data_IF_206189417455
#
_entry.id   IF_206189417455
#
_cell.length_a   1.000
_cell.length_b   1.000
_cell.length_c   1.000
_cell.angle_alpha   90.00
_cell.angle_beta   90.00
_cell.angle_gamma   90.00
#
_symmetry.space_group_name_H-M   'P 1'
#
loop_
_entity.id
_entity.type
_entity.pdbx_description
1 polymer ?
#
# COMPACT_ATOMS: atom_id res chain seq x y z
N UNK A 1 28.21 12.03 -29.23
CA UNK A 1 26.77 12.09 -29.55
C UNK A 1 26.54 11.94 -28.25
N UNK A 2 26.21 12.09 -27.28
CA UNK A 2 25.58 12.07 -25.94
C UNK A 2 24.90 11.77 -25.14
N UNK A 3 24.58 11.07 -24.29
CA UNK A 3 23.06 10.31 -23.74
C UNK A 3 21.98 11.36 -23.43
N UNK A 4 22.56 12.66 -23.12
CA UNK A 4 21.37 13.49 -22.56
C UNK A 4 20.38 13.72 -23.90
N UNK A 5 21.20 13.62 -24.93
CA UNK A 5 20.25 14.13 -26.72
C UNK A 5 19.04 12.91 -26.94
N UNK A 6 19.10 11.61 -26.66
CA UNK A 6 18.27 11.04 -26.13
C UNK A 6 17.25 10.57 -25.35
N UNK A 7 17.54 11.23 -24.48
CA UNK A 7 16.74 11.62 -22.95
C UNK A 7 15.56 12.57 -23.79
N UNK A 8 16.03 14.13 -24.56
CA UNK A 8 15.39 15.17 -24.81
C UNK A 8 14.10 14.79 -25.79
N UNK A 9 14.91 13.49 -27.00
CA UNK A 9 13.87 13.34 -27.81
C UNK A 9 12.67 12.11 -26.97
N UNK A 10 13.12 11.79 -26.76
CA UNK A 10 11.67 10.97 -25.61
C UNK A 10 10.23 11.29 -25.14
N UNK A 11 10.49 13.12 -24.91
CA UNK A 11 9.94 13.91 -23.82
C UNK A 11 9.45 14.93 -24.37
N UNK A 12 9.72 15.09 -26.12
CA UNK A 12 8.54 16.19 -26.50
C UNK A 12 9.07 17.39 -26.56
N UNK A 13 10.43 17.80 -25.91
CA UNK A 13 10.25 19.67 -25.90
C UNK A 13 11.59 19.81 -27.07
N UNK A 14 10.65 20.36 -28.16
CA UNK A 14 11.53 21.31 -28.90
C UNK A 14 12.10 22.84 -28.41
N UNK A 15 13.30 22.81 -28.08
CA UNK A 15 13.49 24.62 -28.27
C UNK A 15 12.50 25.40 -28.90
N UNK A 16 11.63 26.15 -29.17
CA UNK A 16 11.75 27.51 -29.57
C UNK A 16 12.74 28.78 -29.23
N UNK A 17 13.17 28.46 -30.51
CA UNK A 17 14.46 29.83 -30.50
C UNK A 17 13.51 30.74 -31.42
N UNK A 18 13.45 32.15 -30.38
CA UNK A 18 12.31 33.47 -30.67
C UNK A 18 13.80 34.06 -31.33
N UNK A 19 13.79 35.03 -32.13
CA UNK A 19 13.10 36.70 -32.06
C UNK A 19 13.41 37.13 -33.48
N UNK A 20 13.25 38.54 -34.21
CA UNK A 20 12.12 39.45 -33.59
C UNK A 20 11.21 39.83 -34.53
N UNK A 21 10.20 40.55 -34.10
CA UNK A 21 8.92 41.84 -34.72
C UNK A 21 9.65 42.77 -35.53
N UNK A 22 9.07 43.76 -36.40
CA UNK A 22 7.86 44.09 -36.23
C UNK A 22 6.94 44.33 -37.57
N UNK A 23 5.87 44.04 -37.90
CA UNK A 23 4.84 44.88 -38.47
C UNK A 23 4.71 44.67 -40.24
N UNK A 24 3.06 44.47 -39.96
CA UNK A 24 2.29 45.58 -41.31
C UNK A 24 1.01 44.92 -41.67
N UNK A 25 -0.17 45.22 -41.62
CA UNK A 25 -1.66 45.46 -42.19
C UNK A 25 -1.89 44.20 -43.53
N UNK A 26 -2.85 43.84 -43.08
CA UNK A 26 -4.28 42.75 -43.48
C UNK A 26 -4.58 43.17 -44.81
N UNK A 27 -5.86 42.46 -45.31
CA UNK A 27 -6.52 40.92 -45.69
C UNK A 27 -6.04 40.55 -47.15
N UNK A 28 -6.04 39.45 -47.85
CA UNK A 28 -7.19 39.04 -48.96
C UNK A 28 -7.37 37.69 -49.11
N UNK A 29 -8.56 36.79 -49.26
CA UNK A 29 -8.80 36.33 -50.33
C UNK A 29 -8.21 34.39 -50.01
N UNK A 30 -9.09 33.50 -50.00
CA UNK A 30 -9.83 32.73 -50.82
C UNK A 30 -9.20 31.69 -51.38
N UNK A 31 -9.29 30.28 -51.02
CA UNK A 31 -9.89 29.46 -51.90
C UNK A 31 -8.88 28.12 -52.02
N UNK A 32 -9.55 26.49 -51.96
CA UNK A 32 -8.97 25.60 -52.50
C UNK A 32 -8.31 24.80 -52.05
N UNK A 33 -9.17 23.90 -51.23
CA UNK A 33 -9.07 21.89 -51.00
C UNK A 33 -7.51 21.12 -51.23
N UNK A 34 -8.06 20.67 -49.76
CA UNK A 34 -7.36 18.94 -49.56
C UNK A 34 -6.05 18.62 -49.79
N UNK A 35 -5.78 17.66 -49.21
CA UNK A 35 -7.09 16.15 -48.71
C UNK A 35 -7.31 15.89 -47.40
N UNK A 36 -7.99 14.81 -46.80
CA UNK A 36 -7.97 13.87 -45.74
C UNK A 36 -6.71 13.52 -45.80
N UNK A 37 -6.03 13.28 -44.57
CA UNK A 37 -5.18 11.99 -44.01
C UNK A 37 -5.51 11.91 -42.30
N UNK A 38 -6.03 10.75 -42.60
CA UNK A 38 -6.55 9.58 -41.90
C UNK A 38 -5.16 9.23 -41.08
N UNK A 39 -5.20 9.34 -39.78
CA UNK A 39 -4.44 9.10 -38.85
C UNK A 39 -4.88 7.42 -38.65
N UNK A 40 -3.82 6.75 -38.68
CA UNK A 40 -3.81 5.17 -39.27
C UNK A 40 -3.70 4.93 -37.33
N UNK A 41 -4.22 3.87 -37.13
CA UNK A 41 -4.85 3.17 -35.62
C UNK A 41 -3.19 2.97 -35.02
N UNK A 42 -2.92 3.46 -34.32
CA UNK A 42 -1.86 2.86 -33.61
C UNK A 42 -2.49 1.36 -32.74
N UNK A 43 -2.18 0.39 -33.20
CA UNK A 43 -1.79 -1.16 -32.55
C UNK A 43 -0.69 -1.24 -31.27
N UNK A 44 -0.65 -0.45 -30.63
CA UNK A 44 0.14 -0.69 -29.51
C UNK A 44 -0.76 -0.76 -27.97
N UNK A 45 -0.06 -1.53 -26.90
CA UNK A 45 -1.03 -1.62 -25.50
C UNK A 45 -1.38 -0.35 -25.44
N UNK A 46 -3.08 0.16 -25.14
CA UNK A 46 -3.14 1.26 -24.02
C UNK A 46 -2.27 2.05 -23.42
N UNK A 47 -2.28 2.96 -23.61
CA UNK A 47 -1.09 3.56 -22.75
C UNK A 47 -1.93 3.61 -21.47
N UNK A 48 -0.68 3.68 -20.56
CA UNK A 48 -1.09 3.16 -18.73
C UNK A 48 -1.77 4.55 -18.30
N UNK A 49 -1.85 5.71 -18.75
CA UNK A 49 -3.06 6.32 -18.28
C UNK A 49 -4.30 6.26 -18.80
N UNK A 50 -4.61 5.65 -19.90
CA UNK A 50 -6.09 5.13 -20.27
C UNK A 50 -6.01 4.09 -19.98
N UNK A 51 -5.23 3.00 -19.88
CA UNK A 51 -5.79 1.64 -18.83
C UNK A 51 -5.92 2.32 -17.23
N UNK A 52 -5.25 3.08 -16.81
CA UNK A 52 -5.49 3.92 -15.44
C UNK A 52 -7.53 4.08 -15.35
N UNK A 53 -7.46 5.03 -16.33
CA UNK A 53 -8.91 5.20 -16.17
C UNK A 53 -9.74 4.27 -16.58
N UNK A 54 -9.72 3.32 -17.06
CA UNK A 54 -10.54 2.11 -17.24
C UNK A 54 -10.73 1.21 -15.97
N UNK A 55 -9.13 1.22 -15.40
CA UNK A 55 -9.65 0.37 -13.78
C UNK A 55 -10.31 1.39 -12.98
N UNK A 56 -10.09 2.99 -13.09
CA UNK A 56 -10.91 3.67 -12.40
C UNK A 56 -12.46 3.76 -12.57
N UNK A 57 -12.55 3.63 -13.99
CA UNK A 57 -14.18 3.96 -14.24
C UNK A 57 -14.67 2.39 -14.27
N UNK A 58 -14.07 1.00 -14.17
CA UNK A 58 -14.32 0.03 -13.75
C UNK A 58 -15.23 0.08 -11.95
N UNK A 59 -13.80 0.00 -10.86
CA UNK A 59 -13.94 0.46 -9.81
C UNK A 59 -15.02 1.12 -9.41
N UNK A 60 -15.07 2.42 -9.91
CA UNK A 60 -16.20 3.58 -9.60
C UNK A 60 -17.41 2.91 -10.16
N UNK A 61 -17.52 2.28 -11.43
CA UNK A 61 -18.85 1.97 -12.02
C UNK A 61 -19.69 0.71 -10.90
N UNK A 62 -18.72 -0.09 -10.42
CA UNK A 62 -19.49 -1.57 -9.49
C UNK A 62 -19.93 -0.88 -8.18
N UNK A 63 -18.79 0.62 -7.78
CA UNK A 63 -19.48 0.39 -6.45
C UNK A 63 -20.32 2.00 -6.30
N UNK A 64 -21.01 1.92 -7.84
CA UNK A 64 -22.08 3.14 -7.56
C UNK A 64 -23.42 2.28 -6.63
N UNK A 65 -23.33 1.12 -6.72
CA UNK A 65 -24.17 0.24 -5.77
C UNK A 65 -24.46 0.46 -4.00
N UNK A 66 -23.39 1.39 -4.05
CA UNK A 66 -23.33 1.82 -2.49
C UNK A 66 -23.32 2.95 -2.63
N UNK A 67 -23.77 3.95 -3.15
CA UNK A 67 -23.90 5.02 -3.42
C UNK A 67 -25.13 5.78 -2.39
N UNK A 68 -24.62 6.94 -1.77
CA UNK A 68 -26.01 7.53 -0.60
C UNK A 68 -25.83 6.69 1.00
N UNK A 69 -25.52 4.95 0.49
CA UNK A 69 -25.67 3.72 1.40
C UNK A 69 -24.33 4.30 2.29
N UNK A 70 -24.49 4.60 3.28
CA UNK A 70 -23.32 5.15 4.33
C UNK A 70 -22.97 3.67 5.54
N UNK A 71 -24.10 3.13 5.54
CA UNK A 71 -24.86 1.83 6.61
C UNK A 71 -24.02 0.67 5.94
N UNK A 72 -23.84 0.45 4.56
CA UNK A 72 -23.86 -0.64 4.19
C UNK A 72 -22.19 -0.38 3.06
N UNK A 73 -21.08 0.87 3.50
CA UNK A 73 -20.91 1.42 2.54
C UNK A 73 -19.27 0.00 2.94
N UNK A 74 -18.62 -0.13 1.59
CA UNK A 74 -17.69 -1.31 2.12
C UNK A 74 -16.60 -0.42 2.70
N UNK A 75 -16.04 -1.42 3.62
CA UNK A 75 -14.49 -0.82 4.40
C UNK A 75 -13.65 -1.34 3.90
N UNK A 76 -13.15 -2.29 3.09
CA UNK A 76 -11.96 -2.75 2.35
C UNK A 76 -12.68 -2.56 0.70
N UNK A 77 -11.29 -3.25 -0.14
CA UNK A 77 -11.58 -3.26 -1.82
C UNK A 77 -10.29 -3.67 -2.28
N UNK A 78 -10.75 -5.28 -2.78
CA UNK A 78 -9.41 -5.50 -3.77
C UNK A 78 -9.73 -5.75 -4.78
N UNK A 79 -8.63 -4.98 -5.90
CA UNK A 79 -8.69 -4.92 -7.40
C UNK A 79 -7.81 -6.94 -7.84
N UNK A 80 -8.00 -7.76 -8.05
CA UNK A 80 -7.51 -8.51 -8.81
C UNK A 80 -7.25 -8.29 -10.66
N UNK A 81 -6.45 -8.34 -10.69
CA UNK A 81 -5.71 -8.45 -12.36
C UNK A 81 -5.42 -9.70 -12.85
N UNK A 82 -5.90 -10.09 -13.51
CA UNK A 82 -5.43 -11.01 -14.36
C UNK A 82 -4.27 -10.77 -15.82
N UNK A 83 -3.12 -10.90 -15.49
CA UNK A 83 -2.32 -10.75 -16.18
C UNK A 83 -1.66 -11.39 -17.39
N UNK A 84 -1.39 -11.70 -18.94
CA UNK A 84 -0.84 -12.89 -19.06
C UNK A 84 0.11 -13.32 -19.65
N UNK A 85 1.12 -12.42 -19.58
CA UNK A 85 1.95 -12.23 -19.67
C UNK A 85 2.87 -10.78 -18.48
N UNK A 86 4.32 -10.94 -18.34
CA UNK A 86 4.86 -10.31 -17.86
C UNK A 86 4.77 -8.53 -18.48
N UNK A 87 4.71 -8.59 -19.61
CA UNK A 87 4.61 -7.02 -20.09
C UNK A 87 3.36 -6.62 -19.64
N UNK A 88 2.31 -7.06 -19.37
CA UNK A 88 0.76 -6.74 -19.11
C UNK A 88 1.00 -6.31 -17.72
N UNK A 89 1.58 -6.86 -16.66
CA UNK A 89 1.95 -6.84 -15.48
C UNK A 89 2.59 -5.88 -15.09
N UNK A 90 3.81 -5.59 -15.76
CA UNK A 90 4.76 -4.34 -15.52
C UNK A 90 3.98 -3.29 -15.88
N UNK A 91 3.21 -3.42 -16.61
CA UNK A 91 1.80 -1.64 -17.02
C UNK A 91 0.90 -2.04 -16.35
N UNK A 92 0.55 -2.60 -15.98
CA UNK A 92 -0.64 -2.64 -14.68
C UNK A 92 0.32 -2.03 -12.79
N UNK A 93 1.34 -2.17 -12.80
CA UNK A 93 2.36 -1.94 -12.09
C UNK A 93 2.19 -0.35 -12.29
N UNK A 94 2.53 0.16 -13.43
CA UNK A 94 2.58 1.47 -13.71
C UNK A 94 1.34 2.17 -13.62
N UNK A 95 0.05 1.43 -13.80
CA UNK A 95 -1.51 1.95 -13.74
C UNK A 95 -1.85 2.45 -12.21
N UNK A 96 -1.29 1.57 -11.97
CA UNK A 96 -1.83 1.10 -10.18
C UNK A 96 -0.93 1.96 -9.15
N UNK A 97 0.79 2.18 -10.28
CA UNK A 97 1.66 3.55 -9.14
C UNK A 97 2.07 2.38 -8.24
N UNK A 98 2.66 1.46 -7.87
CA UNK A 98 3.15 0.54 -7.27
C UNK A 98 3.81 0.89 -6.59
N UNK A 99 5.30 2.03 -7.30
CA UNK A 99 6.06 2.36 -6.78
C UNK A 99 5.71 3.50 -5.48
N UNK A 100 4.85 4.15 -5.76
CA UNK A 100 4.34 5.20 -5.01
C UNK A 100 2.87 4.86 -4.13
N UNK A 101 3.21 3.76 -2.85
CA UNK A 101 2.43 3.49 -1.59
C UNK A 101 1.37 4.68 -1.67
N UNK A 102 0.02 4.37 -1.38
CA UNK A 102 -1.12 4.79 -1.07
C UNK A 102 -1.45 6.02 -2.03
N UNK A 103 -0.64 6.25 -3.12
CA UNK A 103 -1.19 6.99 -4.44
C UNK A 103 -2.72 6.65 -4.92
N UNK A 104 -2.59 5.71 -5.48
CA UNK A 104 -3.51 4.55 -5.86
C UNK A 104 -5.06 5.15 -5.30
N UNK A 105 -4.76 4.82 -3.83
CA UNK A 105 -5.90 4.79 -2.94
C UNK A 105 -6.11 6.48 -3.06
N UNK A 106 -5.21 7.14 -2.49
CA UNK A 106 -6.03 8.62 -2.53
C UNK A 106 -6.43 9.06 -3.69
N UNK A 107 -5.92 8.77 -5.14
CA UNK A 107 -6.67 9.49 -6.15
C UNK A 107 -8.25 8.67 -6.49
N UNK A 108 -8.13 7.06 -5.95
CA UNK A 108 -9.50 6.43 -6.33
C UNK A 108 -10.49 7.03 -5.42
N UNK A 109 -9.81 7.19 -3.84
CA UNK A 109 -10.95 7.94 -2.85
C UNK A 109 -11.56 9.29 -3.42
N UNK A 110 -10.31 10.62 -4.24
CA UNK A 110 -11.20 11.52 -4.86
C UNK A 110 -12.53 11.35 -5.39
N UNK A 111 -11.69 10.18 -6.72
CA UNK A 111 -12.66 9.91 -7.57
C UNK A 111 -13.93 9.48 -7.14
N UNK A 112 -13.96 8.42 -6.18
CA UNK A 112 -15.09 8.01 -5.51
C UNK A 112 -16.47 8.70 -4.97
N UNK A 113 -15.56 9.92 -4.00
CA UNK A 113 -16.03 11.16 -3.74
C UNK A 113 -16.94 11.91 -4.62
N UNK A 114 -16.06 12.21 -5.73
CA UNK A 114 -16.47 13.11 -7.06
C UNK A 114 -17.85 12.40 -7.35
N UNK A 115 -18.23 10.76 -6.88
CA UNK A 115 -19.21 10.19 -7.92
C UNK A 115 -20.05 10.16 -6.77
N UNK A 116 -20.19 10.39 -5.16
CA UNK A 116 -20.70 10.51 -4.00
C UNK A 116 -21.18 9.07 -3.91
N UNK A 117 -19.89 8.22 -3.33
CA UNK A 117 -19.39 7.26 -2.99
C UNK A 117 -18.89 7.52 -1.72
N UNK A 118 -19.44 7.38 -0.57
CA UNK A 118 -18.70 7.49 1.11
C UNK A 118 -18.26 6.28 1.36
N UNK A 119 -16.72 6.00 1.39
CA UNK A 119 -15.85 4.96 2.26
C UNK A 119 -15.64 5.87 3.60
N UNK A 120 -15.36 4.23 4.59
CA UNK A 120 -15.31 4.82 6.16
C UNK A 120 -13.69 5.85 5.58
N UNK A 121 -13.26 6.42 6.62
CA UNK A 121 -11.64 6.98 6.96
C UNK A 121 -10.66 6.02 6.96
N UNK A 122 -10.77 4.88 7.44
CA UNK A 122 -9.86 3.99 7.73
C UNK A 122 -9.97 2.95 6.62
N UNK A 123 -10.61 3.14 5.11
CA UNK A 123 -11.19 1.68 4.26
C UNK A 123 -9.81 1.56 3.57
N UNK A 124 -9.95 -0.06 3.32
CA UNK A 124 -8.45 0.03 2.61
C UNK A 124 -8.67 -0.38 1.36
N UNK A 125 -7.22 0.14 0.33
CA UNK A 125 -7.37 -0.68 -1.13
C UNK A 125 -6.22 -1.50 -1.09
N UNK A 126 -6.17 -2.77 -1.83
CA UNK A 126 -5.44 -3.77 -2.44
C UNK A 126 -5.72 -3.80 -3.76
N UNK A 127 -4.51 -4.67 -4.20
CA UNK A 127 -4.35 -5.51 -5.69
C UNK A 127 -3.12 -6.49 -5.57
N UNK A 128 -3.92 -7.34 -6.48
CA UNK A 128 -2.42 -8.95 -6.83
C UNK A 128 -3.23 -8.96 -8.02
N UNK A 129 -1.58 -9.53 -8.49
CA UNK A 129 -1.97 -9.86 -10.24
C UNK A 129 -1.73 -11.63 -10.03
N UNK A 130 -2.52 -11.90 -11.16
CA UNK A 130 -2.81 -13.36 -11.27
C UNK A 130 -2.34 -14.01 -12.73
N UNK A 131 -1.47 -14.87 -12.62
CA UNK A 131 -1.16 -15.71 -14.07
C UNK A 131 -1.84 -16.28 -14.99
N UNK A 132 -2.98 -17.07 -14.78
CA UNK A 132 -3.73 -18.44 -14.66
C UNK A 132 -5.29 -17.82 -14.39
N UNK A 133 -6.10 -17.81 -13.30
CA UNK A 133 -7.32 -17.19 -13.06
C UNK A 133 -7.42 -16.67 -12.54
N UNK A 134 -8.53 -15.64 -12.23
CA UNK A 134 -9.03 -14.67 -11.12
C UNK A 134 -9.90 -15.40 -10.13
N UNK A 135 -9.29 -14.86 -9.07
CA UNK A 135 -10.16 -15.83 -7.53
C UNK A 135 -11.65 -14.94 -7.68
N UNK A 136 -12.61 -15.79 -6.89
CA UNK A 136 -13.86 -15.57 -6.74
C UNK A 136 -14.00 -13.93 -6.32
N UNK A 137 -14.57 -13.14 -6.79
CA UNK A 137 -14.75 -11.68 -6.45
C UNK A 137 -16.08 -11.38 -7.02
N UNK A 138 -16.73 -10.14 -6.20
CA UNK A 138 -17.82 -9.57 -6.01
C UNK A 138 -18.21 -9.35 -7.73
N UNK A 139 -17.53 -8.45 -8.27
CA UNK A 139 -17.20 -8.15 -9.64
C UNK A 139 -16.63 -8.33 -10.55
N UNK A 140 -16.79 -8.94 -11.36
CA UNK A 140 -15.66 -9.29 -13.04
C UNK A 140 -15.99 -8.54 -14.25
N UNK A 141 -15.22 -7.93 -14.62
CA UNK A 141 -15.18 -7.31 -15.94
C UNK A 141 -13.52 -7.70 -16.73
N UNK A 142 -13.74 -8.50 -18.10
CA UNK A 142 -12.82 -9.02 -18.33
C UNK A 142 -11.60 -9.33 -17.44
N UNK A 143 -10.38 -8.67 -17.92
CA UNK A 143 -9.55 -9.28 -16.79
C UNK A 143 -9.00 -8.56 -15.23
N UNK A 144 -10.32 -8.12 -15.10
CA UNK A 144 -10.62 -7.10 -13.65
C UNK A 144 -11.66 -8.30 -13.51
N UNK A 145 -11.05 -8.51 -11.81
CA UNK A 145 -12.13 -8.79 -10.72
C UNK A 145 -11.86 -7.50 -9.35
N UNK A 146 -12.98 -7.23 -9.23
CA UNK A 146 -13.07 -6.42 -7.46
C UNK A 146 -13.72 -7.67 -6.62
N UNK A 147 -13.44 -7.69 -5.42
CA UNK A 147 -13.84 -8.22 -4.50
C UNK A 147 -14.06 -7.12 -3.21
N UNK A 148 -15.56 -6.72 -2.89
CA UNK A 148 -15.85 -5.87 -2.10
C UNK A 148 -15.87 -6.45 -0.49
N UNK A 149 -15.52 -5.59 0.44
CA UNK A 149 -15.06 -6.27 2.23
C UNK A 149 -16.50 -4.96 2.83
N UNK A 150 -17.44 -5.42 2.98
CA UNK A 150 -18.58 -5.06 3.35
C UNK A 150 -18.55 -5.44 5.10
N UNK A 151 -18.52 -4.84 6.00
CA UNK A 151 -18.85 -4.41 7.33
C UNK A 151 -19.88 -6.11 7.85
N UNK A 152 -20.85 -6.00 6.81
CA UNK A 152 -22.40 -7.16 7.17
C UNK A 152 -21.83 -8.61 7.15
N UNK A 153 -20.67 -8.72 6.14
CA UNK A 153 -20.06 -10.27 6.01
C UNK A 153 -18.31 -10.16 5.73
N UNK A 154 -18.13 -9.90 7.03
CA UNK A 154 -16.46 -10.42 6.81
C UNK A 154 -16.52 -12.14 6.74
N UNK A 155 -16.00 -12.24 5.75
CA UNK A 155 -16.14 -13.67 5.37
C UNK A 155 -14.67 -14.25 5.77
N UNK A 156 -14.48 -13.91 6.83
CA UNK A 156 -13.25 -14.30 7.68
C UNK A 156 -13.67 -14.62 9.44
N UNK A 157 -13.84 -16.01 9.64
CA UNK A 157 -13.89 -15.95 11.12
C UNK A 157 -12.63 -15.25 11.61
N UNK A 158 -13.24 -14.52 12.89
CA UNK A 158 -11.90 -13.86 13.43
C UNK A 158 -9.99 -14.29 14.08
N UNK A 159 -9.93 -14.04 13.04
CA UNK A 159 -8.28 -14.98 13.11
C UNK A 159 -7.19 -14.40 14.14
N UNK A 160 -7.24 -15.50 15.04
CA UNK A 160 -6.44 -15.19 16.28
C UNK A 160 -4.90 -15.31 16.26
N UNK A 161 -4.34 -14.56 16.99
CA UNK A 161 -2.67 -14.51 16.56
C UNK A 161 -2.31 -14.19 17.99
N UNK A 162 -0.93 -14.88 18.44
CA UNK A 162 -0.31 -14.78 19.82
C UNK A 162 1.16 -14.23 19.10
N UNK A 163 1.53 -13.24 20.16
CA UNK A 163 3.21 -12.69 19.75
C UNK A 163 3.57 -12.91 21.36
N UNK A 164 4.74 -13.41 21.44
CA UNK A 164 5.54 -13.62 22.72
C UNK A 164 7.05 -12.95 22.44
N UNK A 165 7.70 -13.13 23.30
CA UNK A 165 9.20 -12.35 23.18
C UNK A 165 9.70 -13.89 23.19
N UNK A 166 11.31 -14.34 22.20
CA UNK A 166 11.94 -15.01 22.48
C UNK A 166 13.06 -14.38 23.01
N UNK A 167 13.33 -13.19 22.68
CA UNK A 167 14.81 -12.51 23.37
C UNK A 167 13.86 -10.76 23.53
N UNK A 168 14.26 -10.22 24.09
CA UNK A 168 14.23 -8.90 25.26
C UNK A 168 12.78 -9.09 25.93
N UNK A 169 12.09 -8.14 26.90
CA UNK A 169 11.43 -8.24 27.79
C UNK A 169 9.79 -7.15 26.99
N UNK A 170 9.21 -8.16 27.13
CA UNK A 170 7.55 -7.42 27.15
C UNK A 170 7.34 -7.13 28.23
N UNK A 171 5.91 -6.51 28.35
CA UNK A 171 5.09 -5.85 29.62
C UNK A 171 3.98 -7.05 30.12
N UNK A 172 3.58 -7.72 28.89
CA UNK A 172 2.89 -9.01 29.21
C UNK A 172 3.77 -10.67 28.47
N UNK A 173 3.84 -11.05 29.06
CA UNK A 173 4.12 -12.68 28.51
C UNK A 173 3.83 -12.92 27.44
N UNK A 174 2.27 -12.49 27.11
CA UNK A 174 1.98 -13.12 25.45
C UNK A 174 0.85 -12.04 25.58
N UNK A 175 0.65 -12.09 23.94
CA UNK A 175 -0.32 -10.75 23.25
C UNK A 175 -1.13 -11.67 22.43
N UNK A 176 -2.67 -11.34 22.74
CA UNK A 176 -3.49 -12.23 21.55
C UNK A 176 -4.06 -11.09 21.29
N UNK A 177 -3.81 -11.51 19.52
CA UNK A 177 -4.20 -10.10 18.54
C UNK A 177 -5.54 -10.94 17.69
N UNK A 178 -6.44 -10.17 18.12
CA UNK A 178 -7.63 -10.56 17.63
C UNK A 178 -8.26 -9.57 16.57
N UNK A 179 -8.56 -9.86 15.17
CA UNK A 179 -9.00 -8.89 14.25
C UNK A 179 -10.71 -8.66 14.27
N UNK A 180 -11.27 -9.14 14.97
CA UNK A 180 -12.31 -8.62 15.44
C UNK A 180 -12.72 -7.20 16.19
N UNK A 181 -11.46 -7.47 17.45
CA UNK A 181 -11.17 -6.50 17.95
C UNK A 181 -10.43 -5.22 17.88
N UNK A 182 -9.78 -5.49 16.87
CA UNK A 182 -8.70 -4.50 16.28
C UNK A 182 -8.03 -5.13 15.08
N UNK A 183 -7.72 -4.25 14.28
CA UNK A 183 -7.26 -4.79 13.11
C UNK A 183 -6.11 -4.18 13.07
N UNK A 184 -5.09 -2.93 13.81
CA UNK A 184 -4.27 -2.59 14.11
C UNK A 184 -3.53 -2.62 15.44
N UNK A 185 -2.09 -3.34 15.61
CA UNK A 185 -1.73 -3.40 16.76
C UNK A 185 0.14 -3.02 16.72
N UNK A 186 -0.09 -1.79 17.68
CA UNK A 186 0.84 -0.69 17.54
C UNK A 186 2.34 -1.71 18.31
N UNK A 187 3.85 -1.33 17.85
CA UNK A 187 4.68 -2.03 18.51
C UNK A 187 5.98 -0.80 19.05
N UNK A 188 5.69 -0.55 20.06
CA UNK A 188 7.24 -0.25 20.54
C UNK A 188 7.78 -0.32 21.97
N UNK A 189 8.72 0.58 22.41
CA UNK A 189 8.76 0.64 23.89
C UNK A 189 8.08 1.67 24.36
N UNK A 190 8.24 1.59 25.45
CA UNK A 190 6.94 2.45 26.28
C UNK A 190 5.62 1.80 26.26
N UNK A 191 4.67 1.77 27.05
CA UNK A 191 3.04 1.82 26.79
C UNK A 191 2.31 3.00 25.71
N UNK A 192 3.15 4.50 25.96
CA UNK A 192 2.80 5.47 25.29
C UNK A 192 4.22 6.46 24.67
N UNK A 193 3.95 7.03 23.66
CA UNK A 193 4.74 8.09 23.21
C UNK A 193 4.01 9.22 22.41
N UNK A 194 5.22 10.10 22.35
CA UNK A 194 4.80 11.34 21.21
C UNK A 194 5.38 10.64 20.17
N UNK A 195 4.57 11.07 19.03
CA UNK A 195 5.12 11.06 17.45
C UNK A 195 5.32 12.55 17.69
N UNK A 196 6.13 12.36 16.15
CA UNK A 196 6.78 13.73 15.60
C UNK A 196 5.70 14.89 15.15
N UNK A 197 4.49 14.48 15.21
CA UNK A 197 2.81 15.64 14.97
C UNK A 197 2.74 15.95 16.72
N UNK A 198 3.14 15.58 17.31
CA UNK A 198 2.83 15.65 19.32
C UNK A 198 1.46 14.99 19.30
N UNK A 199 1.28 14.13 18.45
CA UNK A 199 0.17 13.42 19.21
C UNK A 199 0.59 12.19 19.74
N UNK A 200 -0.48 11.57 20.83
CA UNK A 200 0.07 10.49 21.52
C UNK A 200 -0.64 9.23 20.57
N UNK A 201 0.79 8.22 20.84
CA UNK A 201 0.42 7.06 20.58
C UNK A 201 0.62 5.78 21.44
N UNK A 202 -0.52 5.36 21.64
CA UNK A 202 -0.22 3.94 22.55
C UNK A 202 0.40 2.80 21.33
N UNK A 203 0.76 2.49 22.47
CA UNK A 203 1.67 0.72 21.88
C UNK A 203 0.70 -0.20 22.46
N UNK A 204 0.33 -1.09 21.79
CA UNK A 204 -0.43 -2.31 22.07
C UNK A 204 0.32 -3.38 22.51
N UNK A 205 1.45 -3.91 21.72
CA UNK A 205 2.61 -4.81 22.45
C UNK A 205 3.77 -3.92 22.68
N UNK A 206 4.29 -4.09 23.86
CA UNK A 206 4.77 -3.03 24.33
C UNK A 206 5.97 -3.73 24.98
N UNK A 207 7.32 -2.90 24.29
CA UNK A 207 8.52 -3.52 24.96
C UNK A 207 9.23 -2.63 26.45
N UNK A 208 8.88 -3.40 27.14
CA UNK A 208 9.36 -2.44 28.53
C UNK A 208 11.14 -1.64 28.40
N UNK A 209 10.66 -0.52 28.82
CA UNK A 209 11.94 0.76 29.17
C UNK A 209 12.14 -0.12 30.45
N UNK A 210 13.67 0.61 30.42
CA UNK A 210 14.71 0.48 31.60
C UNK A 210 13.85 1.47 33.07
N UNK A 211 13.27 2.46 33.40
CA UNK A 211 12.42 2.75 33.65
C UNK A 211 10.99 2.28 34.34
N UNK A 212 10.48 1.42 33.69
CA UNK A 212 9.22 0.39 34.06
C UNK A 212 9.23 -0.52 35.08
N UNK A 213 8.00 -0.67 35.43
CA UNK A 213 7.96 -1.74 36.81
C UNK A 213 8.14 -3.07 35.69
N UNK A 214 9.03 -3.49 37.19
CA UNK A 214 9.45 -5.11 36.38
C UNK A 214 10.42 -5.31 35.82
N UNK A 215 10.80 -4.38 34.77
CA UNK A 215 11.84 -4.52 34.16
C UNK A 215 12.70 -5.23 34.63
N UNK A 216 13.61 -6.10 33.90
CA UNK A 216 14.78 -7.13 34.14
C UNK A 216 16.05 -6.73 33.30
N UNK A 217 17.42 -6.16 34.40
CA UNK A 217 18.63 -5.54 33.21
C UNK A 217 19.06 -6.92 32.13
N UNK A 218 18.86 -7.94 32.79
CA UNK A 218 19.03 -9.01 31.75
C UNK A 218 18.15 -9.69 30.26
N UNK A 219 17.27 -9.59 30.94
CA UNK A 219 16.23 -10.04 30.53
C UNK A 219 15.71 -9.07 29.13
N UNK A 220 16.29 -8.09 29.69
CA UNK A 220 15.37 -6.45 28.95
C UNK A 220 16.95 -5.86 28.19
N UNK A 221 17.81 -6.23 28.14
CA UNK A 221 18.59 -5.46 28.18
C UNK A 221 19.25 -5.03 27.28
N UNK A 222 18.57 -5.69 25.52
CA UNK A 222 18.26 -5.47 24.44
C UNK A 222 17.39 -4.44 24.08
N UNK A 223 16.28 -4.47 24.94
CA UNK A 223 14.93 -3.17 24.79
C UNK A 223 15.50 -1.96 24.55
N UNK A 224 16.34 -1.31 24.80
CA UNK A 224 17.20 0.00 24.32
C UNK A 224 16.85 0.10 22.76
N UNK A 225 17.14 -0.61 21.89
CA UNK A 225 17.44 -0.70 20.69
C UNK A 225 16.12 -0.80 19.96
N UNK A 226 15.12 -0.84 20.41
CA UNK A 226 13.39 -0.67 19.92
C UNK A 226 12.90 0.48 20.38
N UNK A 227 12.71 1.11 19.25
CA UNK A 227 11.74 2.51 19.18
C UNK A 227 10.41 2.45 19.63
N UNK A 228 10.04 4.08 20.32
CA UNK A 228 8.83 3.57 20.91
C UNK A 228 7.90 4.08 20.26
N UNK A 229 7.83 3.84 19.29
CA UNK A 229 6.88 4.08 17.51
C UNK A 229 8.23 3.25 16.38
N UNK A 230 7.61 1.75 16.43
CA UNK A 230 8.97 0.76 16.04
C UNK A 230 8.26 0.16 14.88
N UNK A 231 6.93 -0.60 15.12
CA UNK A 231 6.42 -1.09 14.10
C UNK A 231 4.79 -1.09 14.40
N UNK A 232 3.91 -2.09 13.66
CA UNK A 232 3.09 -2.23 13.93
C UNK A 232 2.18 -3.56 12.98
N UNK A 233 1.53 -4.66 13.83
CA UNK A 233 0.97 -5.62 12.92
C UNK A 233 -0.03 -5.73 12.84
N UNK A 234 -0.92 -5.23 11.44
CA UNK A 234 -2.06 -5.16 10.90
C UNK A 234 -2.78 -6.63 10.42
N UNK A 235 -4.01 -6.57 10.99
CA UNK A 235 -4.62 -7.18 10.31
C UNK A 235 -5.38 -7.47 8.58
N UNK A 236 -4.79 -7.98 7.77
CA UNK A 236 -5.37 -7.19 6.26
C UNK A 236 -7.19 -8.51 6.01
N UNK A 237 -7.87 -7.53 6.33
CA UNK A 237 -9.10 -7.86 6.40
C UNK A 237 -9.28 -8.23 4.97
N UNK A 238 -8.73 -8.30 3.78
CA UNK A 238 -8.74 -8.18 2.57
C UNK A 238 -7.98 -9.47 2.30
N UNK A 239 -6.99 -9.84 2.97
CA UNK A 239 -5.90 -11.02 2.19
C UNK A 239 -6.04 -11.83 3.55
N UNK A 240 -6.82 -12.10 4.75
CA UNK A 240 -7.08 -12.36 6.13
C UNK A 240 -6.28 -13.26 6.57
N UNK A 241 -4.88 -11.91 6.44
CA UNK A 241 -4.01 -12.49 7.11
C UNK A 241 -3.32 -11.67 8.17
N UNK A 242 -2.35 -11.34 8.83
CA UNK A 242 -1.68 -10.51 9.63
C UNK A 242 -0.51 -9.90 8.97
N UNK A 243 -0.17 -8.84 8.66
CA UNK A 243 1.12 -8.31 8.42
C UNK A 243 1.96 -7.13 9.25
N UNK A 244 3.49 -7.21 8.64
CA UNK A 244 4.18 -6.28 9.69
C UNK A 244 4.22 -5.35 8.81
N UNK A 245 3.95 -3.55 9.50
CA UNK A 245 4.25 -2.51 8.64
C UNK A 245 5.46 -2.32 9.37
N UNK A 246 6.40 -1.42 9.33
CA UNK A 246 6.86 -0.48 9.88
C UNK A 246 7.31 0.86 9.94
N UNK A 247 7.44 1.03 10.78
CA UNK A 247 7.09 2.77 11.08
C UNK A 247 8.64 3.43 10.84
N UNK A 248 8.78 4.79 10.85
CA UNK A 248 10.32 5.25 10.94
C UNK A 248 11.20 5.06 11.59
N UNK A 249 10.52 4.32 13.03
CA UNK A 249 11.96 4.25 13.97
C UNK A 249 12.07 2.62 14.04
N UNK A 250 11.28 1.45 13.23
CA UNK A 250 12.22 0.30 12.80
C UNK A 250 12.80 0.62 11.33
N UNK A 251 13.22 1.59 10.88
CA UNK A 251 13.77 2.02 9.64
C UNK A 251 15.10 3.30 10.09
N UNK A 252 16.00 2.92 11.18
CA UNK A 252 16.75 3.61 11.47
C UNK A 252 18.05 3.77 10.48
N UNK A 253 18.16 4.97 9.82
CA UNK A 253 19.01 5.36 8.93
C UNK A 253 20.70 4.48 8.99
N UNK A 254 21.29 4.68 10.10
CA UNK A 254 22.46 3.77 10.39
C UNK A 254 22.61 2.95 11.24
N UNK A 255 21.26 1.64 12.00
CA UNK A 255 20.79 1.22 12.90
C UNK A 255 20.25 -0.06 12.14
N UNK A 256 20.39 -1.23 12.87
CA UNK A 256 19.30 -2.61 12.67
C UNK A 256 18.15 -2.18 12.36
N UNK A 257 17.82 -2.28 11.17
CA UNK A 257 16.34 -2.23 10.48
C UNK A 257 15.38 -4.02 10.82
N UNK A 258 14.19 -3.32 10.85
CA UNK A 258 13.34 -4.71 11.46
C UNK A 258 13.29 -5.77 10.17
N UNK A 259 13.26 -6.87 10.74
CA UNK A 259 13.42 -8.11 9.83
C UNK A 259 12.61 -8.90 10.14
N UNK A 260 12.10 -10.01 8.93
CA UNK A 260 11.40 -11.25 9.33
C UNK A 260 12.46 -12.38 8.72
N UNK A 261 12.27 -13.28 10.20
CA UNK A 261 12.59 -14.55 9.54
C UNK A 261 11.63 -15.40 9.87
N UNK A 262 11.68 -16.71 8.90
CA UNK A 262 10.62 -16.94 8.26
C UNK A 262 11.05 -18.70 9.14
N UNK A 263 9.93 -19.67 9.34
CA UNK A 263 9.89 -20.85 9.57
C UNK A 263 11.33 -22.35 8.70
N UNK A 264 11.43 -21.25 7.73
CA UNK A 264 12.55 -22.10 6.53
C UNK A 264 13.38 -21.41 6.87
N UNK A 265 13.92 -20.28 7.59
CA UNK A 265 15.05 -19.87 8.37
C UNK A 265 15.70 -18.70 6.83
N UNK A 266 14.57 -18.45 6.05
CA UNK A 266 15.05 -17.18 5.17
C UNK A 266 14.16 -16.01 5.73
N UNK A 267 15.16 -14.34 5.04
CA UNK A 267 14.96 -13.25 6.06
C UNK A 267 14.26 -12.26 5.14
N UNK A 268 13.24 -11.93 5.23
CA UNK A 268 12.95 -10.48 4.61
C UNK A 268 13.12 -9.28 5.77
N UNK A 269 13.47 -8.37 4.88
CA UNK A 269 14.21 -7.34 5.29
C UNK A 269 12.78 -6.62 5.16
N UNK A 270 12.65 -5.98 6.33
CA UNK A 270 11.25 -4.76 6.23
C UNK A 270 11.57 -3.52 6.01
N UNK A 271 12.22 -3.06 5.11
CA UNK A 271 12.90 -2.01 4.76
C UNK A 271 12.53 -0.71 4.04
N UNK A 272 11.05 -0.90 3.94
CA UNK A 272 10.56 0.29 3.02
C UNK A 272 9.12 0.46 3.91
N UNK A 273 9.39 1.45 4.27
CA UNK A 273 7.94 2.29 5.17
C UNK A 273 6.53 2.17 4.54
N UNK A 274 5.79 2.02 4.99
CA UNK A 274 4.59 2.00 4.88
C UNK A 274 4.21 0.74 3.65
N UNK A 275 5.38 -0.45 3.51
CA UNK A 275 5.31 -1.67 2.88
C UNK A 275 4.60 -2.33 4.01
N UNK A 276 3.73 -3.59 3.48
CA UNK A 276 3.37 -4.85 4.17
C UNK A 276 3.52 -5.72 3.77
N UNK A 277 4.47 -6.31 5.12
CA UNK A 277 5.17 -7.88 4.76
C UNK A 277 4.24 -8.72 5.77
N UNK A 278 3.95 -10.00 4.51
CA UNK A 278 2.89 -10.31 5.17
C UNK A 278 3.64 -11.39 6.49
N UNK A 279 2.66 -11.90 7.35
CA UNK A 279 3.57 -12.72 8.35
C UNK A 279 2.54 -14.43 8.35
N UNK A 280 3.38 -15.68 8.92
CA UNK A 280 2.65 -16.44 8.62
C UNK A 280 2.94 -17.27 10.41
N UNK A 281 2.58 -18.50 10.94
CA UNK A 281 3.02 -18.82 11.87
C UNK A 281 4.06 -19.52 11.87
N UNK A 282 4.84 -18.88 13.05
CA UNK A 282 6.54 -19.72 13.10
C UNK A 282 7.34 -18.34 12.83
N UNK A 283 6.77 -17.16 12.40
CA UNK A 283 8.14 -16.00 11.92
C UNK A 283 8.27 -15.60 13.35
N UNK A 284 9.70 -15.05 13.27
CA UNK A 284 10.14 -14.33 14.13
C UNK A 284 10.48 -12.81 13.71
N UNK A 285 9.72 -11.81 14.26
CA UNK A 285 10.31 -10.42 13.93
C UNK A 285 11.36 -9.95 14.52
N UNK A 286 12.64 -9.74 14.43
CA UNK A 286 13.50 -9.12 14.93
C UNK A 286 13.00 -7.50 15.12
N UNK A 287 13.32 -6.90 16.14
CA UNK A 287 13.12 -5.46 16.24
C UNK A 287 14.20 -4.71 16.82
N UNK A 288 15.03 -3.67 16.30
CA UNK A 288 16.49 -2.65 16.15
C UNK A 288 17.77 -4.01 16.17
N UNK A 289 17.65 -5.24 15.94
CA UNK A 289 18.45 -6.16 15.80
C UNK A 289 18.92 -6.80 17.48
N UNK A 290 18.32 -6.24 18.50
CA UNK A 290 18.44 -6.87 19.81
C UNK A 290 17.10 -7.54 20.41
N UNK A 291 16.18 -7.56 19.78
CA UNK A 291 14.39 -8.21 20.55
C UNK A 291 13.96 -8.86 19.31
N UNK A 292 13.40 -10.25 19.68
CA UNK A 292 13.18 -10.86 18.59
C UNK A 292 11.72 -11.25 19.28
N UNK A 293 10.30 -11.54 18.61
CA UNK A 293 9.21 -11.25 19.07
C UNK A 293 8.85 -12.96 18.38
N UNK A 294 8.61 -14.22 18.37
CA UNK A 294 7.53 -15.12 17.57
C UNK A 294 5.95 -14.61 17.01
N UNK A 295 5.45 -14.81 15.97
CA UNK A 295 4.45 -14.93 16.11
C UNK A 295 3.49 -15.89 15.38
N UNK A 296 2.61 -16.30 16.02
CA UNK A 296 2.18 -17.43 16.10
C UNK A 296 0.20 -17.04 15.63
N UNK A 297 -0.24 -17.77 14.59
CA UNK A 297 -2.03 -18.24 14.57
C UNK A 297 -2.47 -19.29 15.27
N UNK A 298 -3.62 -18.41 16.28
CA UNK A 298 -4.45 -19.89 16.88
C UNK A 298 -5.41 -20.28 16.20
#
# INVERSE_FOLDING_TARGET
>A
MNLLEKVKNLFGFTPAEQEPNPSIITPNERSESAPVTSKSTQTGPPPAATLREQVMRFIIGKLRAYQNEPDTAPIGLRLSVLCTNPEDEDLYRVVLWTNQPGKFQAELARQLADNYITLPKNWQFEYAFFNDTLPDTTYREGNLGLFVVDKSKPDSSPLLARVIALVGQLEQDEYILDSAKNTTFCIGRGRTTQTASGRVRTNDIVILNDDDPGFDPQKGSGNGAVSRAHAAIRYDLVQNRYALLVDPGGLPAGGNKTKIIHPNDSRERADIAGMSYPLQSGDQIELGGEVMLLFELL
#
